data_IF_719311428384
#
_entry.id   IF_719311428384
#
_cell.length_a   1.000
_cell.length_b   1.000
_cell.length_c   1.000
_cell.angle_alpha   90.00
_cell.angle_beta   90.00
_cell.angle_gamma   90.00
#
_symmetry.space_group_name_H-M   'P 1'
#
loop_
_entity.id
_entity.type
_entity.pdbx_description
1 polymer ?
#
# COMPACT_ATOMS: atom_id res chain seq x y z
N UNK A 1 -20.29 2.06 -43.60
CA UNK A 1 -20.42 0.83 -43.09
C UNK A 1 -19.41 0.51 -41.87
N UNK A 2 -18.12 0.24 -43.12
CA UNK A 2 -17.21 -0.45 -41.96
C UNK A 2 -16.33 0.69 -41.12
N UNK A 3 -17.03 1.96 -41.41
CA UNK A 3 -16.25 3.12 -40.79
C UNK A 3 -17.06 3.30 -39.41
N UNK A 4 -18.65 3.64 -39.72
CA UNK A 4 -19.42 3.69 -38.56
C UNK A 4 -19.64 2.41 -37.64
N UNK A 5 -19.48 1.46 -38.37
CA UNK A 5 -19.46 0.37 -37.34
C UNK A 5 -18.26 0.39 -36.08
N UNK A 6 -16.98 0.70 -36.91
CA UNK A 6 -15.77 0.65 -36.01
C UNK A 6 -16.33 2.26 -35.06
N UNK A 7 -16.96 3.07 -35.03
CA UNK A 7 -16.97 4.30 -34.51
C UNK A 7 -18.05 3.38 -33.20
N UNK A 8 -19.54 2.79 -33.73
CA UNK A 8 -20.04 2.85 -32.49
C UNK A 8 -19.53 1.55 -31.68
N UNK A 9 -18.73 1.04 -32.05
CA UNK A 9 -17.58 -0.43 -31.25
C UNK A 9 -17.05 0.52 -30.52
N UNK A 10 -16.13 1.25 -30.55
CA UNK A 10 -15.37 2.82 -29.90
C UNK A 10 -16.30 3.15 -28.98
N UNK A 11 -17.82 3.47 -29.06
CA UNK A 11 -18.30 3.75 -28.22
C UNK A 11 -18.90 2.87 -27.14
N UNK A 12 -19.26 1.74 -27.81
CA UNK A 12 -19.81 1.27 -27.09
C UNK A 12 -18.38 0.26 -25.68
N UNK A 13 -16.99 0.25 -26.33
CA UNK A 13 -16.46 -0.05 -25.32
C UNK A 13 -15.89 1.20 -24.24
N UNK A 14 -16.13 2.02 -24.56
CA UNK A 14 -15.77 3.41 -23.77
C UNK A 14 -17.10 3.35 -22.47
N UNK A 15 -17.97 3.23 -22.72
CA UNK A 15 -18.82 3.21 -21.79
C UNK A 15 -19.15 1.41 -21.08
N UNK A 16 -18.45 0.69 -21.64
CA UNK A 16 -17.95 -0.44 -20.99
C UNK A 16 -16.71 -0.22 -19.95
N UNK A 17 -16.21 0.45 -20.25
CA UNK A 17 -14.80 0.61 -19.34
C UNK A 17 -14.94 2.46 -18.60
N UNK A 18 -16.12 2.89 -18.56
CA UNK A 18 -16.43 3.54 -17.85
C UNK A 18 -17.32 2.88 -17.03
N UNK A 19 -18.46 2.23 -17.33
CA UNK A 19 -18.65 1.27 -16.46
C UNK A 19 -17.99 0.26 -15.58
N UNK A 20 -16.86 -0.08 -16.07
CA UNK A 20 -16.14 -1.13 -15.06
C UNK A 20 -15.62 -0.54 -14.15
N UNK A 21 -14.67 0.85 -14.19
CA UNK A 21 -14.04 1.96 -13.26
C UNK A 21 -15.40 2.14 -12.07
N UNK A 22 -16.53 2.64 -12.69
CA UNK A 22 -17.45 2.89 -11.50
C UNK A 22 -18.06 1.73 -10.87
N UNK A 23 -17.95 0.47 -11.08
CA UNK A 23 -18.21 -0.94 -10.70
C UNK A 23 -17.29 -0.92 -9.44
N UNK A 24 -15.71 -1.07 -9.81
CA UNK A 24 -14.55 -0.68 -9.22
C UNK A 24 -14.76 0.07 -7.98
N UNK A 25 -14.77 1.20 -7.37
CA UNK A 25 -15.20 2.04 -6.67
C UNK A 25 -16.02 2.43 -5.70
N UNK A 26 -17.28 1.89 -6.70
CA UNK A 26 -18.15 1.10 -5.83
C UNK A 26 -17.93 0.28 -4.85
N UNK A 27 -17.11 -0.69 -4.89
CA UNK A 27 -16.73 -2.09 -4.51
C UNK A 27 -15.19 -1.66 -3.08
N UNK A 28 -14.60 -0.63 -3.72
CA UNK A 28 -13.43 0.57 -3.28
C UNK A 28 -14.48 0.84 -2.05
N UNK A 29 -15.47 1.56 -1.84
CA UNK A 29 -16.07 2.70 -1.35
C UNK A 29 -17.12 1.40 0.04
N UNK A 30 -17.43 0.78 -0.59
CA UNK A 30 -17.87 -0.31 0.13
C UNK A 30 -16.82 -0.85 0.90
N UNK A 31 -16.12 -0.98 0.83
CA UNK A 31 -15.14 -2.03 1.79
C UNK A 31 -14.71 -0.60 2.64
N UNK A 32 -13.96 0.42 1.82
CA UNK A 32 -14.05 1.36 3.10
C UNK A 32 -14.60 1.54 3.94
N UNK A 33 -15.79 2.04 3.93
CA UNK A 33 -17.29 2.18 4.81
C UNK A 33 -17.30 0.93 5.85
N UNK A 34 -17.14 -0.08 5.50
CA UNK A 34 -17.09 -0.96 6.23
C UNK A 34 -16.03 -1.66 7.27
N UNK A 35 -14.74 -1.21 6.68
CA UNK A 35 -13.54 -0.79 7.53
C UNK A 35 -13.67 0.18 8.47
N UNK A 36 -14.50 1.26 8.37
CA UNK A 36 -14.42 2.88 9.25
C UNK A 36 -15.58 2.17 10.35
N UNK A 37 -16.59 1.21 9.71
CA UNK A 37 -17.45 1.29 10.87
C UNK A 37 -17.30 0.18 11.45
N UNK A 38 -16.99 -0.90 11.10
CA UNK A 38 -16.36 -2.16 11.79
C UNK A 38 -15.43 -2.44 12.31
N UNK A 39 -14.08 -2.03 11.99
CA UNK A 39 -12.87 -2.10 12.45
C UNK A 39 -12.32 -0.94 13.25
N UNK A 40 -12.02 0.03 12.22
CA UNK A 40 -11.48 1.57 13.09
C UNK A 40 -12.15 1.26 14.37
N UNK A 41 -13.23 0.91 15.08
CA UNK A 41 -13.83 1.33 16.68
C UNK A 41 -13.43 0.88 17.20
N UNK A 42 -13.14 -1.03 17.27
CA UNK A 42 -11.81 -1.79 17.86
C UNK A 42 -10.79 -1.59 17.70
N UNK A 43 -9.97 -0.56 16.94
CA UNK A 43 -8.50 -0.01 17.11
C UNK A 43 -8.64 1.13 18.05
N UNK A 44 -9.70 1.81 18.20
CA UNK A 44 -9.78 3.01 19.31
C UNK A 44 -9.83 2.30 20.09
N UNK A 45 -10.86 1.15 20.99
CA UNK A 45 -11.03 0.70 21.96
C UNK A 45 -9.49 -0.07 22.51
N UNK A 46 -8.59 -0.23 21.79
CA UNK A 46 -7.58 -0.94 21.86
C UNK A 46 -6.61 0.00 22.51
N UNK A 47 -6.88 1.03 21.82
CA UNK A 47 -5.45 2.01 22.27
C UNK A 47 -5.51 2.74 23.58
N UNK A 48 -7.21 2.78 24.65
CA UNK A 48 -8.00 3.22 25.70
C UNK A 48 -7.08 2.02 26.86
N UNK A 49 -6.60 0.65 26.29
CA UNK A 49 -6.57 -0.52 26.90
C UNK A 49 -5.05 -0.03 27.35
N UNK A 50 -4.36 -1.03 28.67
CA UNK A 50 -2.98 -0.23 29.24
C UNK A 50 -2.16 -1.69 27.95
N UNK A 51 -2.14 -1.04 26.96
CA UNK A 51 -0.97 -1.24 26.34
C UNK A 51 0.71 -1.51 26.28
N UNK A 52 1.39 -1.82 26.28
CA UNK A 52 2.73 -1.70 26.27
C UNK A 52 3.22 -0.92 25.29
N UNK A 53 4.32 -0.54 25.33
CA UNK A 53 4.90 0.26 24.10
C UNK A 53 5.26 -0.30 23.06
N UNK A 54 5.44 -1.66 22.83
CA UNK A 54 5.60 -2.55 21.64
C UNK A 54 4.22 -2.72 21.07
N UNK A 55 2.98 -3.59 21.77
CA UNK A 55 1.70 -3.61 21.21
C UNK A 55 1.36 -2.19 20.84
N UNK A 56 1.48 -0.90 21.45
CA UNK A 56 1.09 0.14 20.97
C UNK A 56 1.71 0.71 19.79
N UNK A 57 2.99 0.23 19.67
CA UNK A 57 3.82 0.82 18.08
C UNK A 57 3.13 -0.26 17.11
N UNK A 58 2.64 -1.43 17.42
CA UNK A 58 2.11 -2.50 16.33
C UNK A 58 0.62 -1.79 16.21
N UNK A 59 -0.15 -1.63 17.32
CA UNK A 59 -1.56 -1.13 16.74
C UNK A 59 -1.59 0.36 16.34
N UNK A 60 -0.22 1.00 16.36
CA UNK A 60 -0.58 2.34 15.43
C UNK A 60 0.03 2.00 14.26
N UNK A 61 0.94 1.10 13.76
CA UNK A 61 0.86 0.52 12.26
C UNK A 61 -0.17 -0.20 11.62
N UNK A 62 -0.81 -1.06 11.89
CA UNK A 62 -2.12 -1.78 12.22
C UNK A 62 -2.65 -0.71 11.52
N UNK A 63 -3.80 0.45 12.41
CA UNK A 63 -4.53 1.64 12.24
C UNK A 63 -4.19 2.50 10.66
N UNK A 64 -2.69 2.74 10.84
CA UNK A 64 -1.92 3.29 9.54
C UNK A 64 -2.30 2.61 8.52
N UNK A 65 -2.06 1.30 8.28
CA UNK A 65 -2.40 0.50 7.19
C UNK A 65 -3.24 0.21 6.79
N UNK A 66 -4.15 -0.34 7.58
CA UNK A 66 -5.61 0.07 7.76
C UNK A 66 -6.51 1.52 7.03
N UNK A 67 -5.72 2.18 7.39
CA UNK A 67 -6.44 3.53 6.43
C UNK A 67 -5.86 4.05 5.43
N UNK A 68 -4.31 3.11 5.23
CA UNK A 68 -3.95 2.90 3.87
C UNK A 68 -4.09 2.58 2.40
N UNK A 69 -5.23 0.76 3.33
CA UNK A 69 -5.24 -0.17 2.58
C UNK A 69 -5.99 0.14 1.01
N UNK A 70 -6.43 1.43 1.18
CA UNK A 70 -7.18 1.24 -0.63
C UNK A 70 -6.26 2.65 -1.46
N UNK A 71 -4.96 2.97 -0.47
CA UNK A 71 -4.42 4.12 -1.09
C UNK A 71 -3.53 3.47 -2.10
N UNK A 72 -3.72 3.98 -3.45
CA UNK A 72 -2.95 3.85 -4.86
C UNK A 72 -1.28 3.13 -4.51
N UNK A 73 -0.80 3.81 -3.46
CA UNK A 73 0.12 2.91 -3.43
C UNK A 73 0.94 1.91 -3.12
N UNK A 74 -0.18 1.19 -1.87
CA UNK A 74 -0.67 0.09 -1.29
C UNK A 74 -1.46 -0.82 -2.75
N UNK A 75 -2.02 -0.53 -3.62
CA UNK A 75 -2.12 -1.25 -4.73
C UNK A 75 -1.45 -1.44 -5.59
N UNK A 76 0.07 -0.22 -6.01
CA UNK A 76 0.92 -0.27 -6.76
C UNK A 76 1.78 -1.68 -5.96
N UNK A 77 2.09 -1.57 -4.66
CA UNK A 77 3.23 -2.24 -4.62
C UNK A 77 2.77 -3.74 -3.95
N UNK A 78 1.32 -3.79 -3.88
CA UNK A 78 1.14 -4.93 -3.81
C UNK A 78 0.54 -5.59 -4.99
N UNK A 79 0.71 -4.89 -6.19
CA UNK A 79 0.25 -5.87 -7.11
C UNK A 79 1.59 -6.36 -7.70
N UNK A 80 0.84 -7.57 -8.33
CA UNK A 80 2.12 -8.89 -9.36
C UNK A 80 3.18 -8.00 -10.33
N UNK A 81 3.12 -7.08 -10.42
CA UNK A 81 3.81 -6.13 -11.21
C UNK A 81 5.57 -6.22 -10.40
N UNK A 82 4.98 -6.13 -9.66
CA UNK A 82 6.77 -5.75 -8.76
C UNK A 82 7.29 -6.88 -8.36
N UNK A 83 6.37 -7.75 -7.83
CA UNK A 83 6.80 -8.86 -7.14
C UNK A 83 7.43 -9.05 -5.68
N UNK A 84 6.71 -8.09 -4.54
CA UNK A 84 7.32 -8.29 -3.85
C UNK A 84 6.75 -9.46 -2.62
N UNK A 85 7.67 -9.53 -1.58
CA UNK A 85 7.24 -10.61 -1.05
C UNK A 85 7.00 -9.47 0.85
N UNK A 86 5.90 -10.49 1.35
CA UNK A 86 5.15 -10.04 2.38
C UNK A 86 6.28 -9.01 3.48
N UNK A 87 7.55 -9.77 3.52
CA UNK A 87 8.27 -8.87 4.39
C UNK A 87 8.73 -7.43 3.94
N UNK A 88 8.99 -7.35 2.04
CA UNK A 88 9.40 -6.45 1.55
C UNK A 88 7.90 -5.62 1.80
N UNK A 89 6.48 -5.69 1.32
CA UNK A 89 5.55 -4.87 1.54
C UNK A 89 5.49 -4.30 3.13
N UNK A 90 6.18 -5.04 3.89
CA UNK A 90 5.72 -4.56 5.47
C UNK A 90 7.22 -3.33 5.42
N UNK A 91 8.17 -3.75 4.90
CA UNK A 91 9.86 -2.97 4.69
C UNK A 91 9.42 -1.69 4.53
N UNK A 92 8.82 -1.82 2.93
CA UNK A 92 8.58 -0.22 2.28
C UNK A 92 7.56 0.54 3.00
N UNK A 93 6.30 -0.34 3.45
CA UNK A 93 5.35 0.66 4.07
C UNK A 93 5.92 1.64 5.49
N UNK A 94 6.59 1.10 6.06
CA UNK A 94 7.19 1.29 7.35
C UNK A 94 8.46 2.65 6.71
N UNK A 95 9.01 2.23 5.84
CA UNK A 95 9.99 3.58 5.16
C UNK A 95 9.27 4.78 4.35
N UNK A 96 7.74 4.60 3.49
CA UNK A 96 6.96 5.25 3.13
C UNK A 96 6.38 6.02 4.52
N UNK A 97 5.95 5.70 5.64
CA UNK A 97 6.06 6.78 7.16
C UNK A 97 6.83 7.04 7.85
N UNK A 98 8.24 6.52 7.31
CA UNK A 98 9.45 7.75 7.80
C UNK A 98 9.84 6.88 8.83
N UNK A 99 9.47 5.60 8.71
CA UNK A 99 10.40 5.00 10.01
C UNK A 99 12.01 5.00 9.69
N UNK A 100 12.80 4.83 10.60
CA UNK A 100 14.29 4.72 10.35
C UNK A 100 14.50 3.00 10.00
N UNK A 101 16.51 2.88 9.61
CA UNK A 101 16.12 1.62 9.77
C UNK A 101 16.36 0.80 10.52
N UNK A 102 16.62 1.27 11.56
CA UNK A 102 16.87 1.45 13.23
C UNK A 102 15.33 1.00 13.67
N UNK A 103 14.74 1.72 13.78
CA UNK A 103 13.52 1.67 13.93
C UNK A 103 12.44 0.36 13.13
N UNK A 104 12.56 0.13 12.29
CA UNK A 104 12.06 -0.80 11.48
C UNK A 104 12.48 -2.12 12.04
N UNK A 105 13.98 -2.19 11.98
CA UNK A 105 14.81 -3.44 12.84
C UNK A 105 13.97 -3.77 14.06
N UNK A 106 13.84 -2.84 15.03
CA UNK A 106 13.57 -3.24 16.24
C UNK A 106 11.70 -3.46 16.45
N UNK A 107 11.07 -2.90 15.57
CA UNK A 107 9.60 -3.56 15.01
C UNK A 107 9.45 -4.99 14.68
N UNK A 108 10.63 -4.79 13.82
CA UNK A 108 10.34 -6.50 12.88
C UNK A 108 11.13 -7.61 13.98
N UNK A 109 11.87 -7.41 14.88
CA UNK A 109 12.77 -7.80 15.80
C UNK A 109 13.60 -8.68 15.15
N UNK A 110 14.44 -7.86 13.62
CA UNK A 110 15.23 -8.08 13.33
C UNK A 110 16.67 -7.37 13.38
N UNK A 111 17.73 -7.75 12.42
CA UNK A 111 18.91 -6.98 12.46
C UNK A 111 18.96 -5.86 11.56
N UNK A 112 19.26 -4.76 11.74
CA UNK A 112 19.69 -3.57 11.20
C UNK A 112 20.20 -4.24 9.62
N UNK A 113 21.30 -5.12 9.65
CA UNK A 113 21.34 -5.52 8.26
C UNK A 113 20.37 -5.76 7.58
N UNK A 114 19.25 -7.11 8.21
CA UNK A 114 18.74 -7.52 7.53
C UNK A 114 17.32 -6.52 6.84
N UNK A 115 17.16 -6.08 7.50
CA UNK A 115 16.60 -4.05 6.92
C UNK A 115 17.39 -3.47 5.71
N UNK A 116 18.83 -3.21 5.95
CA UNK A 116 19.28 -3.06 5.17
C UNK A 116 19.16 -4.15 3.12
N UNK A 117 19.35 -5.19 3.64
CA UNK A 117 18.92 -6.51 2.83
C UNK A 117 17.51 -6.41 2.12
N UNK A 118 16.21 -5.78 3.09
CA UNK A 118 15.23 -5.77 2.15
C UNK A 118 14.94 -4.21 1.59
N UNK A 119 15.94 -3.64 2.10
CA UNK A 119 15.95 -2.23 1.37
C UNK A 119 16.53 -2.51 -0.26
N UNK A 120 17.06 -3.01 0.36
CA UNK A 120 18.42 -3.40 -1.14
C UNK A 120 17.34 -4.28 -2.54
N UNK A 121 16.99 -5.18 -1.88
CA UNK A 121 16.14 -5.98 -3.12
C UNK A 121 14.49 -4.98 -3.10
N UNK A 122 14.48 -4.30 -2.64
CA UNK A 122 13.50 -3.38 -2.78
C UNK A 122 13.71 -2.20 -4.19
N UNK A 123 14.82 -1.84 -3.54
CA UNK A 123 15.52 -0.99 -4.78
C UNK A 123 15.32 -1.45 -5.99
N UNK A 124 15.62 -2.54 -5.96
CA UNK A 124 15.90 -3.40 -7.32
C UNK A 124 14.44 -3.75 -8.11
N UNK A 125 13.66 -3.80 -7.37
CA UNK A 125 12.31 -4.31 -7.79
C UNK A 125 11.98 -2.80 -8.07
N UNK A 126 12.01 -1.89 -7.86
CA UNK A 126 11.73 -1.10 -8.26
C UNK A 126 12.43 -0.21 -9.56
N UNK A 127 13.36 -0.76 -10.29
CA UNK A 127 14.25 -0.33 -10.72
C UNK A 127 15.54 1.05 -10.32
N UNK A 128 15.54 1.33 -9.46
CA UNK A 128 16.55 1.88 -8.80
C UNK A 128 17.48 1.37 -8.10
N UNK A 129 17.90 0.58 -8.37
CA UNK A 129 19.49 -0.33 -8.21
C UNK A 129 20.53 0.58 -8.34
N UNK A 130 20.96 1.20 -9.59
CA UNK A 130 21.95 2.39 -9.45
C UNK A 130 20.90 3.75 -9.66
N UNK A 131 20.21 3.99 -9.47
CA UNK A 131 19.41 5.56 -9.23
C UNK A 131 20.12 5.74 -8.18
N UNK A 132 20.15 7.29 -7.91
CA UNK A 132 20.43 8.19 -6.94
C UNK A 132 19.20 8.84 -6.10
N UNK A 133 17.93 8.11 -6.20
CA UNK A 133 16.74 8.35 -5.36
C UNK A 133 16.80 7.87 -4.40
N UNK A 134 16.10 8.97 -3.93
CA UNK A 134 15.84 8.75 -2.01
C UNK A 134 14.89 7.57 -2.37
N UNK A 135 14.83 5.93 -1.59
CA UNK A 135 14.14 5.30 -1.84
C UNK A 135 12.69 5.70 -1.23
N UNK A 136 12.82 6.74 0.21
CA UNK A 136 11.53 7.01 0.75
C UNK A 136 10.41 7.97 -0.27
N UNK A 137 11.13 8.94 -0.71
CA UNK A 137 10.68 9.59 -1.86
C UNK A 137 10.05 9.36 -3.31
N UNK A 138 10.60 7.88 -3.39
CA UNK A 138 10.00 7.42 -4.41
C UNK A 138 8.75 6.76 -4.36
N UNK A 139 8.70 6.26 -2.87
CA UNK A 139 7.52 5.46 -2.86
C UNK A 139 6.38 6.25 -2.52
N UNK A 140 7.03 7.63 -1.96
CA UNK A 140 6.07 8.52 -1.82
C UNK A 140 5.25 8.44 -2.99
N UNK A 141 6.25 9.05 -4.03
CA UNK A 141 5.49 8.94 -5.27
C UNK A 141 4.71 8.12 -6.02
N UNK A 142 4.63 7.18 -5.56
CA UNK A 142 3.74 5.73 -5.78
C UNK A 142 2.16 6.28 -5.93
N UNK A 143 1.63 7.67 -5.47
CA UNK A 143 0.65 7.47 -5.00
C UNK A 143 -0.22 7.43 -6.39
#
# INVERSE_FOLDING_TARGET
MRIQGLEETNEALKILLARGEEDRKLVEDRIKSNVKELVLPYVEKLKLTGLTVEQQTYLEIIETTIKNVFSSFLQKITSKQYHFTPKEIQVATLIREGKTTKQIADIMKVTRSAIGLHRHHIRNKLGLGKAKVNLRSYLLSLQ
#
